data_IF_233392179253
#
_entry.id   IF_233392179253
#
_cell.length_a   1.000
_cell.length_b   1.000
_cell.length_c   1.000
_cell.angle_alpha   90.00
_cell.angle_beta   90.00
_cell.angle_gamma   90.00
#
_symmetry.space_group_name_H-M   'P 1'
#
loop_
_entity.id
_entity.type
_entity.pdbx_description
1 polymer ?
#
# COMPACT_ATOMS: atom_id res chain seq x y z
N UNK A 1 19.34 -12.97 -7.97
CA UNK A 1 19.50 -12.26 -6.36
C UNK A 1 19.93 -10.45 -6.62
N UNK A 2 18.89 -9.58 -6.62
CA UNK A 2 19.45 -8.41 -7.49
C UNK A 2 18.02 -7.73 -6.72
N UNK A 3 18.00 -7.75 -5.31
CA UNK A 3 17.20 -6.86 -4.73
C UNK A 3 17.79 -5.74 -3.83
N UNK A 4 16.99 -4.59 -3.82
CA UNK A 4 17.62 -3.58 -3.29
C UNK A 4 18.49 -2.59 -4.14
N UNK A 5 18.70 -1.91 -5.65
CA UNK A 5 19.36 -1.25 -5.83
C UNK A 5 18.20 -0.36 -6.38
N UNK A 6 18.93 1.43 -5.79
CA UNK A 6 18.53 1.98 -6.70
C UNK A 6 18.45 2.28 -7.83
N UNK A 7 17.54 3.33 -8.45
CA UNK A 7 17.79 3.89 -10.13
C UNK A 7 19.16 4.22 -10.37
N UNK A 8 20.16 3.86 -10.57
CA UNK A 8 21.61 4.65 -10.95
C UNK A 8 21.55 5.14 -12.54
N UNK A 9 21.71 6.12 -12.97
CA UNK A 9 21.56 6.78 -14.45
C UNK A 9 22.22 5.76 -15.12
N UNK A 10 21.64 4.82 -15.90
CA UNK A 10 21.77 4.63 -17.14
C UNK A 10 20.68 4.41 -18.00
N UNK A 11 20.54 4.37 -19.30
CA UNK A 11 19.47 4.57 -20.33
C UNK A 11 18.63 3.26 -20.40
N UNK A 12 17.70 2.78 -19.37
CA UNK A 12 17.09 2.08 -19.38
C UNK A 12 15.79 2.39 -20.50
N UNK A 13 15.43 1.59 -20.76
CA UNK A 13 14.14 1.21 -22.20
C UNK A 13 12.98 1.74 -21.31
N UNK A 14 12.92 2.87 -21.32
CA UNK A 14 11.55 3.64 -21.08
C UNK A 14 10.25 2.81 -21.59
N UNK A 15 10.23 1.49 -20.67
CA UNK A 15 8.46 1.15 -20.99
C UNK A 15 7.49 1.67 -20.70
N UNK A 16 6.27 1.37 -21.66
CA UNK A 16 5.43 2.71 -21.30
C UNK A 16 4.59 2.70 -20.42
N UNK A 17 4.63 2.04 -19.18
CA UNK A 17 4.26 2.57 -17.57
C UNK A 17 4.98 2.97 -16.65
N UNK A 18 6.31 3.65 -17.08
CA UNK A 18 7.03 4.07 -16.07
C UNK A 18 7.37 5.97 -16.71
N UNK A 19 6.74 6.04 -17.13
CA UNK A 19 6.31 8.13 -17.67
C UNK A 19 6.11 9.16 -16.57
N UNK A 20 5.56 8.41 -14.96
CA UNK A 20 5.75 9.34 -14.25
C UNK A 20 6.24 9.39 -12.93
N UNK A 21 7.43 8.51 -13.00
CA UNK A 21 8.33 8.59 -11.92
C UNK A 21 9.38 9.90 -12.17
N UNK A 22 10.03 10.32 -10.94
CA UNK A 22 10.55 11.49 -10.80
C UNK A 22 12.45 10.73 -11.32
N UNK A 23 12.90 11.94 -11.71
CA UNK A 23 14.38 11.66 -12.32
C UNK A 23 15.10 10.76 -11.40
N UNK A 24 16.11 10.19 -11.48
CA UNK A 24 16.43 9.26 -10.47
C UNK A 24 17.93 10.34 -9.33
N UNK A 25 17.98 11.38 -9.83
CA UNK A 25 18.60 12.48 -9.30
C UNK A 25 17.94 13.04 -7.49
N UNK A 26 16.40 12.99 -8.10
CA UNK A 26 15.41 13.74 -7.16
C UNK A 26 14.94 12.27 -6.29
N UNK A 27 14.99 11.47 -6.82
CA UNK A 27 14.76 10.03 -5.80
C UNK A 27 14.81 9.87 -4.35
N UNK A 28 16.08 10.28 -3.85
CA UNK A 28 16.60 10.19 -2.51
C UNK A 28 15.94 11.58 -1.94
N UNK A 29 15.41 12.74 -1.99
CA UNK A 29 15.23 13.73 -1.71
C UNK A 29 13.58 13.68 -1.56
N UNK A 30 12.83 12.92 -2.95
CA UNK A 30 11.78 12.57 -2.54
C UNK A 30 11.35 11.49 -1.48
N UNK A 31 12.24 10.64 -1.40
CA UNK A 31 12.22 9.68 -0.31
C UNK A 31 12.33 10.19 1.58
N UNK A 32 13.49 10.64 1.26
CA UNK A 32 13.94 11.68 2.39
C UNK A 32 12.42 12.63 3.36
N UNK A 33 11.48 13.18 2.12
CA UNK A 33 10.39 13.99 2.59
C UNK A 33 9.33 13.08 3.00
N UNK A 34 9.37 11.32 2.17
CA UNK A 34 8.10 10.51 2.36
C UNK A 34 8.42 10.14 4.08
N UNK A 35 9.92 9.77 4.24
CA UNK A 35 10.16 10.00 5.52
C UNK A 35 9.81 10.54 6.64
N UNK A 36 10.09 11.93 6.30
CA UNK A 36 9.81 12.69 7.46
C UNK A 36 8.19 12.58 7.10
N UNK A 37 7.30 12.98 6.44
CA UNK A 37 6.05 12.34 6.28
C UNK A 37 5.62 11.51 6.91
N UNK A 38 6.28 10.26 7.22
CA UNK A 38 6.04 8.80 7.48
C UNK A 38 6.18 9.08 9.34
N UNK A 39 7.04 9.75 9.81
CA UNK A 39 7.55 9.64 10.96
C UNK A 39 6.96 10.95 12.36
N UNK A 40 6.93 12.25 11.53
CA UNK A 40 5.86 13.22 11.71
C UNK A 40 4.72 12.85 12.86
N UNK A 41 3.97 14.19 13.31
CA UNK A 41 3.22 13.60 14.35
C UNK A 41 1.62 13.69 13.13
N UNK A 42 1.12 12.71 13.49
CA UNK A 42 -0.21 12.96 12.30
C UNK A 42 -1.13 14.12 12.57
N UNK A 43 -1.62 14.87 11.69
CA UNK A 43 -2.46 15.94 11.80
C UNK A 43 -3.54 15.44 10.98
N UNK A 44 -3.57 14.28 10.10
CA UNK A 44 -4.50 13.88 9.35
C UNK A 44 -5.16 12.40 10.14
N UNK A 45 -6.18 12.08 9.95
CA UNK A 45 -6.54 10.73 10.01
C UNK A 45 -5.75 9.65 9.45
N UNK A 46 -5.33 8.74 10.22
CA UNK A 46 -4.61 7.74 9.97
C UNK A 46 -4.26 7.02 9.02
N UNK A 47 -5.80 6.78 8.57
CA UNK A 47 -5.97 5.43 7.18
C UNK A 47 -6.02 6.62 6.04
N UNK A 48 -6.08 8.16 6.00
CA UNK A 48 -6.35 9.00 5.28
C UNK A 48 -4.41 9.68 4.91
N UNK A 49 -3.46 9.53 6.00
CA UNK A 49 -2.41 9.70 5.93
C UNK A 49 -1.87 8.68 5.33
N UNK A 50 -2.36 7.13 5.44
CA UNK A 50 -1.90 5.95 4.83
C UNK A 50 -2.20 5.70 3.62
N UNK A 51 -3.10 5.95 3.12
CA UNK A 51 -3.48 6.55 1.97
C UNK A 51 -2.42 7.66 1.01
N UNK A 52 -2.35 8.35 1.29
CA UNK A 52 -1.02 9.23 0.68
C UNK A 52 -0.01 8.64 1.06
N UNK A 53 0.96 7.99 1.86
CA UNK A 53 2.32 7.61 2.28
C UNK A 53 2.54 6.86 1.01
N UNK A 54 0.94 5.44 0.77
CA UNK A 54 1.10 4.57 -0.06
C UNK A 54 1.31 5.55 -1.60
N UNK A 55 -0.02 6.32 -2.01
CA UNK A 55 0.40 6.99 -2.97
C UNK A 55 1.67 7.87 -3.52
N UNK A 56 2.40 8.23 -2.63
CA UNK A 56 3.46 8.83 -2.82
C UNK A 56 4.71 7.67 -2.80
N UNK A 57 4.65 6.50 -2.39
CA UNK A 57 5.65 6.25 -2.59
C UNK A 57 5.86 5.05 -3.97
N UNK A 58 4.35 4.93 -4.32
CA UNK A 58 3.51 4.12 -5.70
C UNK A 58 4.67 5.39 -6.83
N UNK A 59 4.30 6.62 -5.97
CA UNK A 59 4.59 7.61 -7.13
C UNK A 59 6.16 7.89 -7.47
N UNK A 60 7.04 8.33 -6.18
CA UNK A 60 8.45 8.20 -6.07
C UNK A 60 8.74 7.05 -7.20
N UNK A 61 8.37 5.52 -7.06
CA UNK A 61 8.90 4.44 -7.21
C UNK A 61 10.39 4.09 -7.60
N UNK A 62 11.11 3.99 -6.22
CA UNK A 62 12.40 4.09 -5.72
C UNK A 62 13.55 2.87 -6.48
N UNK A 63 13.12 2.26 -6.45
CA UNK A 63 13.60 0.78 -6.42
C UNK A 63 13.16 0.21 -8.40
N UNK A 64 14.28 -0.75 -9.21
CA UNK A 64 13.91 -1.72 -10.53
C UNK A 64 12.78 -1.99 -10.45
N UNK A 65 12.62 -3.21 -9.00
CA UNK A 65 11.40 -3.57 -9.06
C UNK A 65 11.11 -3.77 -7.50
N UNK A 66 9.74 -4.27 -7.48
CA UNK A 66 9.51 -5.23 -5.90
C UNK A 66 8.77 -3.58 -5.64
N UNK A 67 8.66 -2.65 -5.86
CA UNK A 67 7.92 -1.34 -5.66
C UNK A 67 6.34 -1.38 -5.29
N UNK A 68 5.65 -2.13 -6.02
CA UNK A 68 4.28 -2.09 -6.02
C UNK A 68 4.17 -3.77 -4.71
N UNK A 69 4.94 -4.38 -4.42
CA UNK A 69 5.18 -5.43 -3.27
C UNK A 69 5.75 -4.43 -2.03
N UNK A 70 6.35 -3.90 -2.13
CA UNK A 70 6.85 -2.98 -0.96
C UNK A 70 5.93 -1.56 -0.75
N UNK A 71 5.74 -1.24 -1.52
CA UNK A 71 4.39 -0.31 -1.15
C UNK A 71 2.57 -0.30 -0.84
N UNK A 72 2.46 -1.20 -0.81
CA UNK A 72 1.23 -2.48 -0.49
C UNK A 72 1.52 -2.79 0.92
N UNK A 73 3.34 -3.83 1.23
CA UNK A 73 3.36 -4.32 2.66
C UNK A 73 3.56 -3.23 4.01
N UNK A 74 4.16 -1.96 3.05
CA UNK A 74 4.02 -0.53 3.94
C UNK A 74 2.96 0.14 4.65
N UNK A 75 1.84 -0.32 4.02
CA UNK A 75 0.33 -0.01 4.52
C UNK A 75 0.45 -0.63 5.63
N UNK A 76 0.57 -2.52 6.17
CA UNK A 76 0.32 -2.79 7.34
C UNK A 76 1.60 -2.49 8.60
N UNK A 77 2.43 -2.14 7.66
CA UNK A 77 3.47 -1.88 9.04
C UNK A 77 3.32 -0.19 9.12
N UNK A 78 2.65 0.71 8.58
CA UNK A 78 2.21 1.84 9.15
C UNK A 78 0.96 1.61 10.24
N UNK A 79 0.31 0.61 9.87
CA UNK A 79 -1.55 0.67 10.62
C UNK A 79 -0.62 0.07 11.71
N UNK A 80 0.37 -0.72 11.63
CA UNK A 80 0.81 -1.72 13.45
C UNK A 80 1.51 -0.57 13.93
N UNK A 81 2.59 0.32 13.37
CA UNK A 81 3.16 1.58 14.21
C UNK A 81 2.71 2.26 14.81
N UNK A 82 1.47 2.77 13.82
CA UNK A 82 0.00 3.57 14.58
C UNK A 82 -0.75 2.89 15.34
N UNK A 83 -0.52 1.48 15.85
CA UNK A 83 -1.06 1.03 16.50
C UNK A 83 -2.94 1.07 16.75
N UNK A 84 -2.91 0.75 14.92
CA UNK A 84 -4.50 0.81 14.55
C UNK A 84 -4.38 -0.76 14.30
N UNK A 85 -3.45 -1.31 13.93
CA UNK A 85 -3.40 -2.80 13.83
C UNK A 85 -2.44 -3.38 14.99
N UNK A 86 -2.66 -4.35 15.37
CA UNK A 86 -1.93 -5.27 16.51
C UNK A 86 -0.69 -5.97 15.78
N UNK A 87 -1.05 -6.63 14.62
CA UNK A 87 -0.11 -7.51 13.17
C UNK A 87 -0.32 -7.00 12.54
N UNK A 88 0.09 -7.26 11.42
CA UNK A 88 0.08 -6.82 9.83
C UNK A 88 -0.81 -8.39 9.39
N UNK A 89 -2.32 -8.10 9.95
CA UNK A 89 -3.40 -8.88 9.37
C UNK A 89 -4.59 -8.64 8.32
N UNK A 90 -4.20 -7.46 8.23
CA UNK A 90 -5.27 -6.67 6.96
C UNK A 90 -4.65 -7.09 5.52
N UNK A 91 -5.27 -8.26 5.18
CA UNK A 91 -4.82 -8.67 3.37
C UNK A 91 -5.42 -7.37 2.37
N UNK A 92 -4.80 -5.96 2.46
CA UNK A 92 -5.30 -4.89 1.56
C UNK A 92 -4.70 -5.18 0.20
N UNK A 93 -3.90 -6.06 -0.12
CA UNK A 93 -3.36 -6.05 -1.26
C UNK A 93 -4.06 -7.13 -2.10
N UNK A 94 -5.34 -8.09 -1.62
CA UNK A 94 -6.09 -8.61 -2.43
C UNK A 94 -7.22 -8.22 -2.60
N UNK A 95 -7.51 -6.96 -2.31
CA UNK A 95 -8.79 -5.87 -2.74
C UNK A 95 -7.78 -5.06 -3.72
N UNK A 96 -6.78 -4.69 -3.55
CA UNK A 96 -6.00 -4.06 -4.49
C UNK A 96 -5.97 -4.83 -6.10
N UNK A 97 -5.60 -5.79 -5.88
CA UNK A 97 -5.28 -6.64 -6.99
C UNK A 97 -6.24 -6.91 -7.70
N UNK A 98 -7.71 -7.26 -7.24
CA UNK A 98 -8.74 -7.63 -7.79
C UNK A 98 -9.55 -6.44 -8.55
N UNK A 99 -8.63 -5.16 -8.03
CA UNK A 99 -9.21 -3.74 -8.82
C UNK A 99 -8.07 -3.33 -8.96
N UNK A 100 -7.33 -3.83 -9.93
CA UNK A 100 -6.25 -2.98 -10.51
C UNK A 100 -6.30 -2.51 -11.40
N UNK A 101 -7.45 -2.46 -12.50
CA UNK A 101 -7.28 -1.33 -13.23
C UNK A 101 -7.69 0.17 -12.90
N UNK A 102 -8.80 -0.26 -11.54
CA UNK A 102 -9.22 0.96 -10.86
C UNK A 102 -8.57 1.59 -10.28
N UNK A 103 -7.52 0.86 -9.41
CA UNK A 103 -6.20 1.14 -8.13
C UNK A 103 -5.62 2.16 -9.27
N UNK A 104 -4.93 1.61 -10.39
CA UNK A 104 -3.63 2.53 -11.03
C UNK A 104 -4.28 3.53 -12.10
N UNK A 105 -5.73 3.71 -12.46
CA UNK A 105 -6.37 4.58 -12.78
C UNK A 105 -6.43 5.82 -11.70
N UNK A 106 -7.03 5.42 -10.59
CA UNK A 106 -6.61 6.40 -9.49
C UNK A 106 -5.73 6.79 -9.17
N UNK A 107 -4.49 6.15 -9.31
CA UNK A 107 -2.62 6.38 -8.86
C UNK A 107 -3.00 7.96 -10.21
N UNK A 108 -3.25 7.39 -11.14
CA UNK A 108 -3.05 8.27 -12.04
C UNK A 108 -3.77 9.51 -12.59
N UNK A 109 -4.82 9.23 -12.11
CA UNK A 109 -5.98 10.49 -12.06
C UNK A 109 -5.09 11.42 -10.75
N UNK A 110 -4.42 11.13 -9.59
CA UNK A 110 -3.97 11.81 -8.91
C UNK A 110 -2.89 12.88 -9.01
N UNK A 111 -1.80 11.92 -10.10
CA UNK A 111 -1.16 12.71 -10.75
C UNK A 111 -1.28 13.75 -11.54
N UNK A 112 -2.36 13.04 -12.67
CA UNK A 112 -2.70 14.28 -13.57
C UNK A 112 -3.12 15.00 -13.45
N UNK A 113 -4.76 15.01 -12.28
CA UNK A 113 -5.88 15.76 -11.90
C UNK A 113 -5.65 16.21 -11.21
N UNK A 114 -4.53 15.78 -9.83
CA UNK A 114 -5.01 16.28 -8.81
C UNK A 114 -6.68 15.51 -7.60
N UNK A 115 -6.30 14.54 -8.30
CA UNK A 115 -7.78 13.64 -7.89
C UNK A 115 -7.66 13.06 -6.40
N UNK A 116 -7.15 13.77 -5.40
CA UNK A 116 -7.08 13.05 -4.17
C UNK A 116 -8.03 12.32 -3.50
N UNK A 117 -9.43 12.71 -3.30
CA UNK A 117 -10.41 12.38 -2.92
C UNK A 117 -11.13 11.66 -3.28
N UNK A 118 -11.41 11.02 -4.42
CA UNK A 118 -11.43 9.93 -5.32
C UNK A 118 -10.65 8.56 -4.77
N UNK A 119 -9.33 9.05 -4.81
CA UNK A 119 -8.32 8.09 -4.41
C UNK A 119 -8.25 7.71 -2.68
N UNK A 120 -8.26 8.02 -1.77
CA UNK A 120 -9.03 8.42 -0.73
C UNK A 120 -9.81 7.51 -0.54
N UNK A 121 -11.14 7.75 -1.06
CA UNK A 121 -12.49 7.23 -0.99
C UNK A 121 -11.98 5.59 -1.37
N UNK A 122 -11.77 5.53 -2.54
CA UNK A 122 -11.43 3.98 -3.02
C UNK A 122 -10.72 3.36 -2.00
N UNK A 123 -9.40 4.10 -1.52
CA UNK A 123 -8.48 3.24 -0.27
C UNK A 123 -9.22 3.07 0.76
N UNK A 124 -9.98 3.96 1.12
CA UNK A 124 -10.69 3.52 2.31
C UNK A 124 -11.65 2.50 2.12
N UNK A 125 -12.71 2.32 0.86
CA UNK A 125 -13.59 1.21 0.92
C UNK A 125 -12.76 -0.09 1.03
N UNK A 126 -11.67 0.15 0.38
CA UNK A 126 -10.71 -1.14 0.34
C UNK A 126 -10.69 -1.75 1.82
N UNK A 127 -9.81 -0.81 2.60
CA UNK A 127 -9.01 -0.78 4.40
C UNK A 127 -11.00 -1.90 4.42
N UNK A 128 -11.61 -0.82 4.21
CA UNK A 128 -13.36 -1.11 5.48
C UNK A 128 -14.00 -2.75 4.80
N UNK A 129 -13.47 -3.46 3.48
CA UNK A 129 -14.15 -4.12 3.10
C UNK A 129 -13.02 -5.29 3.57
N UNK A 130 -12.12 -4.97 3.94
CA UNK A 130 -10.58 -6.04 3.89
C UNK A 130 -10.41 -6.61 5.36
N UNK A 131 -11.11 -5.53 6.29
CA UNK A 131 -11.17 -5.40 7.84
C UNK A 131 -12.61 -6.52 7.94
N UNK A 132 -13.76 -6.31 6.88
CA UNK A 132 -14.65 -7.03 7.61
C UNK A 132 -14.12 -8.38 7.09
N UNK A 133 -14.20 -8.94 5.74
CA UNK A 133 -13.21 -10.23 5.21
C UNK A 133 -12.52 -10.50 6.64
N UNK A 134 -11.50 -10.27 6.63
CA UNK A 134 -10.84 -11.03 8.23
C UNK A 134 -11.36 -11.19 9.06
N UNK A 135 -12.50 -10.15 9.69
CA UNK A 135 -13.39 -10.82 10.73
C UNK A 135 -14.33 -11.67 10.57
N UNK A 136 -14.90 -11.91 9.59
CA UNK A 136 -15.86 -13.26 8.83
C UNK A 136 -14.61 -14.55 9.00
N UNK A 137 -13.02 -14.04 8.14
CA UNK A 137 -12.38 -15.35 8.27
C UNK A 137 -12.22 -16.08 9.67
N UNK A 138 -12.03 -15.17 10.56
CA UNK A 138 -11.46 -15.33 12.10
C UNK A 138 -12.80 -16.04 12.73
N UNK A 139 -14.07 -15.72 12.58
CA UNK A 139 -15.11 -16.59 12.95
C UNK A 139 -15.38 -17.51 12.46
N UNK A 140 -14.72 -17.72 10.96
CA UNK A 140 -15.05 -19.48 10.22
C UNK A 140 -13.96 -19.89 11.10
N UNK A 141 -12.52 -19.77 10.99
CA UNK A 141 -11.57 -20.44 11.10
C UNK A 141 -12.09 -21.33 12.84
N UNK A 142 -12.66 -20.31 13.67
CA UNK A 142 -12.87 -20.51 14.64
C UNK A 142 -14.11 -21.29 15.37
N UNK A 143 -14.64 -21.15 14.02
CA UNK A 143 -16.14 -22.48 14.18
C UNK A 143 -15.61 -23.72 13.67
N UNK A 144 -15.10 -23.51 12.79
CA UNK A 144 -14.16 -24.89 12.54
C UNK A 144 -13.14 -25.81 13.19
N UNK A 145 -12.69 -24.72 13.99
CA UNK A 145 -11.83 -25.33 15.02
C UNK A 145 -12.57 -25.61 16.22
N UNK A 146 -13.37 -25.40 16.61
CA UNK A 146 -14.33 -26.03 17.74
C UNK A 146 -15.26 -27.43 16.93
N UNK A 147 -15.56 -27.48 15.77
CA UNK A 147 -16.41 -28.55 15.59
C UNK A 147 -15.45 -29.61 15.39
N UNK A 148 -13.76 -29.84 15.45
CA UNK A 148 -12.79 -30.84 15.10
C UNK A 148 -12.96 -31.30 16.84
N UNK A 149 -12.61 -30.48 17.45
CA UNK A 149 -12.76 -30.42 18.98
C UNK A 149 -13.48 -31.50 19.65
N UNK A 150 -14.88 -31.01 19.19
CA UNK A 150 -16.24 -31.93 19.83
C UNK A 150 -16.17 -33.47 18.61
N UNK A 151 -15.78 -33.65 18.03
CA UNK A 151 -15.32 -34.73 16.95
C UNK A 151 -13.97 -35.71 17.33
N UNK A 152 -13.39 -35.71 18.71
CA UNK A 152 -12.62 -36.42 19.07
C UNK A 152 -12.62 -37.92 20.01
N UNK A 153 -12.85 -38.59 19.42
CA UNK A 153 -13.37 -39.92 20.43
C UNK A 153 -12.36 -39.83 21.48
#
# INVERSE_FOLDING_TARGET
>A
MTSGRRRTGSAVEVHPRQSSAPPPELVPDAMADLERFFHEQPTLPILIRCALLHYQFETIHPFLDGNGRLGRLRIDFYLVERRVLHAPLLYLSGHLERNRDEYVGRLQAVREEGAYEPWIRFFLEAVAAQAAAAVETADTLLRLGASFRTQTP
#
